data_IF_932780721789
#
_entry.id   IF_932780721789
#
_cell.length_a   1.000
_cell.length_b   1.000
_cell.length_c   1.000
_cell.angle_alpha   90.00
_cell.angle_beta   90.00
_cell.angle_gamma   90.00
#
_symmetry.space_group_name_H-M   'P 1'
#
loop_
_entity.id
_entity.type
_entity.pdbx_description
1 polymer ?
#
# COMPACT_ATOMS: atom_id res chain seq x y z
N UNK A 1 -4.18 -8.91 26.63
CA UNK A 1 -3.12 -8.72 25.29
C UNK A 1 -2.94 -7.17 25.11
N UNK A 2 -2.11 -6.90 24.40
CA UNK A 2 -2.12 -5.65 24.01
C UNK A 2 -2.89 -5.47 22.59
N UNK A 3 -3.25 -4.23 22.50
CA UNK A 3 -4.29 -3.75 21.34
C UNK A 3 -3.13 -3.74 19.94
N UNK A 4 -3.29 -4.76 19.57
CA UNK A 4 -2.56 -4.50 17.93
C UNK A 4 -2.95 -3.85 16.77
N UNK A 5 -2.21 -2.70 15.97
CA UNK A 5 -2.98 -2.31 14.79
C UNK A 5 -2.07 -3.25 13.59
N UNK A 6 -2.43 -2.52 12.18
CA UNK A 6 -1.92 -2.83 11.42
C UNK A 6 -2.59 -2.06 10.21
N UNK A 7 -1.71 -1.02 9.89
CA UNK A 7 -1.97 0.25 8.86
C UNK A 7 -1.14 0.09 7.09
N UNK A 8 -1.15 -1.21 7.15
CA UNK A 8 -0.34 -1.65 5.85
C UNK A 8 -0.84 -3.07 5.75
N UNK A 9 -1.57 -3.00 4.65
CA UNK A 9 -2.14 -4.77 3.95
C UNK A 9 -2.30 -4.44 2.97
N UNK A 10 -2.95 -5.58 1.82
CA UNK A 10 -2.98 -5.63 0.46
C UNK A 10 -3.94 -6.41 0.16
N UNK A 11 -5.01 -6.09 -0.65
CA UNK A 11 -6.17 -6.77 -0.98
C UNK A 11 -5.84 -7.66 -2.75
N UNK A 12 -7.24 -8.40 -2.98
CA UNK A 12 -6.85 -8.55 -4.71
C UNK A 12 -7.66 -7.60 -5.23
N UNK A 13 -7.50 -6.52 -4.78
CA UNK A 13 -7.11 -5.05 -5.84
C UNK A 13 -6.40 -4.67 -6.27
N UNK A 14 -5.22 -5.17 -5.40
CA UNK A 14 -3.42 -5.32 -6.17
C UNK A 14 -2.96 -6.57 -6.05
N UNK A 15 -2.09 -6.60 -5.54
CA UNK A 15 -0.83 -7.69 -5.44
C UNK A 15 -1.60 -8.24 -4.37
N UNK A 16 -2.11 -8.32 -3.15
CA UNK A 16 -2.85 -8.93 -2.15
C UNK A 16 -3.50 -10.22 -2.96
N UNK A 17 -4.06 -11.45 -2.25
CA UNK A 17 -4.59 -12.42 -2.43
C UNK A 17 -6.11 -12.72 -1.75
N UNK A 18 -6.08 -11.82 -0.66
CA UNK A 18 -7.01 -12.23 0.25
C UNK A 18 -8.63 -10.81 -0.31
N UNK A 19 -9.62 -11.14 -0.13
CA UNK A 19 -10.78 -9.96 -0.56
C UNK A 19 -10.97 -9.23 0.97
N UNK A 20 -11.18 -7.87 0.76
CA UNK A 20 -11.17 -7.02 1.74
C UNK A 20 -12.18 -7.52 3.03
N UNK A 21 -13.26 -8.90 2.75
CA UNK A 21 -13.58 -9.49 3.67
C UNK A 21 -12.96 -10.51 4.21
N UNK A 22 -11.83 -10.97 3.61
CA UNK A 22 -11.22 -12.43 4.87
C UNK A 22 -10.01 -11.49 5.13
N UNK A 23 -9.27 -10.08 4.61
CA UNK A 23 -8.54 -9.51 5.58
C UNK A 23 -8.79 -9.21 6.65
N UNK A 24 -10.20 -8.21 7.27
CA UNK A 24 -10.96 -8.18 8.22
C UNK A 24 -10.97 -8.90 8.89
N UNK A 25 -11.85 -10.19 8.29
CA UNK A 25 -12.34 -11.60 9.52
C UNK A 25 -11.12 -11.82 10.06
N UNK A 26 -9.82 -11.95 9.22
CA UNK A 26 -8.66 -12.50 10.23
C UNK A 26 -7.84 -11.41 10.92
N UNK A 27 -7.85 -10.12 10.90
CA UNK A 27 -7.94 -8.64 11.61
C UNK A 27 -8.57 -8.79 13.00
N UNK A 28 -9.70 -9.18 12.93
CA UNK A 28 -10.82 -9.48 13.75
C UNK A 28 -10.24 -10.84 14.92
N UNK A 29 -9.76 -11.85 13.86
CA UNK A 29 -9.18 -13.19 14.38
C UNK A 29 -8.08 -12.99 15.56
N UNK A 30 -7.20 -11.77 14.71
CA UNK A 30 -6.04 -11.71 15.75
C UNK A 30 -6.47 -10.86 17.17
N UNK A 31 -7.48 -9.65 17.18
CA UNK A 31 -7.75 -9.32 18.00
C UNK A 31 -7.27 -7.26 17.20
N UNK A 32 -6.87 -7.19 16.24
CA UNK A 32 -6.80 -6.16 15.51
C UNK A 32 -7.29 -5.32 16.19
N UNK A 33 -7.06 -3.81 16.72
CA UNK A 33 -8.23 -2.55 16.54
C UNK A 33 -8.22 -1.82 15.96
N UNK A 34 -7.58 -1.87 14.93
CA UNK A 34 -7.78 -1.59 13.44
C UNK A 34 -6.73 -1.66 12.78
N UNK A 35 -7.04 -1.59 11.35
CA UNK A 35 -7.12 -1.86 10.09
C UNK A 35 -7.10 -1.28 9.01
N UNK A 36 -5.40 -0.74 8.54
CA UNK A 36 -5.94 -0.37 7.12
C UNK A 36 -5.73 -1.11 5.79
N UNK A 37 -6.44 -0.89 5.21
CA UNK A 37 -6.02 -1.55 3.51
C UNK A 37 -5.42 -0.69 2.55
N UNK A 38 -4.59 -0.84 1.82
CA UNK A 38 -3.66 0.02 1.76
C UNK A 38 -3.17 -0.17 0.24
N UNK A 39 -4.23 -0.72 -0.98
CA UNK A 39 -3.94 -1.51 -2.17
C UNK A 39 -3.10 -0.49 -2.91
N UNK A 40 -2.11 -0.96 -3.69
CA UNK A 40 -1.51 -0.17 -4.60
C UNK A 40 -1.90 0.47 -5.79
N UNK A 41 -1.60 1.51 -5.89
CA UNK A 41 -2.53 2.67 -6.91
C UNK A 41 -3.66 2.68 -6.86
N UNK A 42 -4.61 1.90 -5.99
CA UNK A 42 -6.20 2.07 -6.21
C UNK A 42 -6.72 1.98 -4.39
N UNK A 43 -8.06 2.41 -4.54
CA UNK A 43 -8.80 2.24 -2.92
C UNK A 43 -10.13 1.38 -3.20
N UNK A 44 -9.93 0.57 -3.98
CA UNK A 44 -11.35 -0.18 -4.46
C UNK A 44 -11.22 -1.11 -3.15
N UNK A 45 -10.67 -1.62 -2.72
CA UNK A 45 -10.61 -2.93 -1.80
C UNK A 45 -10.66 -2.02 -0.25
N UNK A 46 -10.34 -0.99 -0.03
CA UNK A 46 -10.07 0.10 0.88
C UNK A 46 -12.06 0.39 0.89
N UNK A 47 -12.57 0.66 -0.18
CA UNK A 47 -14.13 1.01 -0.23
C UNK A 47 -14.56 -0.31 0.01
N UNK A 48 -14.67 -1.31 -0.89
CA UNK A 48 -15.11 -2.42 -0.31
C UNK A 48 -15.48 -2.98 0.89
N UNK A 49 -14.43 -2.65 2.03
CA UNK A 49 -14.13 -2.89 3.53
C UNK A 49 -14.60 -1.94 4.45
N UNK A 50 -14.55 -0.49 3.71
CA UNK A 50 -15.55 0.31 4.52
C UNK A 50 -16.80 -0.51 5.40
N UNK A 51 -17.84 -0.82 4.60
CA UNK A 51 -18.70 -0.83 4.75
C UNK A 51 -18.75 -2.07 5.64
N UNK A 52 -18.53 -3.41 5.19
CA UNK A 52 -17.71 -4.61 5.85
C UNK A 52 -17.24 -4.96 7.04
N UNK A 53 -16.03 -3.54 7.42
CA UNK A 53 -15.49 -3.82 8.61
C UNK A 53 -16.53 -2.83 9.57
N UNK A 54 -17.47 -2.16 9.34
CA UNK A 54 -18.20 -1.08 9.90
C UNK A 54 -19.22 -2.25 10.63
N UNK A 55 -20.23 -2.87 9.85
CA UNK A 55 -20.70 -4.42 9.82
C UNK A 55 -19.89 -5.15 11.27
N UNK A 56 -19.40 -5.58 11.16
CA UNK A 56 -18.10 -6.60 12.01
C UNK A 56 -17.64 -5.96 12.96
N UNK A 57 -17.36 -4.57 13.25
CA UNK A 57 -16.88 -3.79 14.56
C UNK A 57 -15.52 -3.36 13.95
N UNK A 58 -15.33 -3.45 12.89
CA UNK A 58 -13.41 -3.48 13.33
C UNK A 58 -13.34 -1.47 12.74
N UNK A 59 -12.17 -1.15 13.52
CA UNK A 59 -11.72 -0.10 12.66
C UNK A 59 -11.12 -0.03 11.56
N UNK A 60 -11.99 0.53 10.27
CA UNK A 60 -11.32 0.46 8.74
C UNK A 60 -10.64 1.66 8.84
N UNK A 61 -8.95 1.91 8.72
CA UNK A 61 -8.37 2.98 7.98
C UNK A 61 -8.70 3.50 6.93
N UNK A 62 -8.90 4.18 5.80
CA UNK A 62 -9.34 3.91 4.78
C UNK A 62 -7.63 4.23 4.18
N UNK A 63 -7.15 3.84 3.13
CA UNK A 63 -5.92 3.47 2.77
C UNK A 63 -5.60 4.08 1.40
N UNK A 64 -4.23 3.91 0.76
CA UNK A 64 -3.73 3.60 -0.23
C UNK A 64 -2.52 3.50 -0.10
N UNK A 65 -1.49 2.91 -1.11
CA UNK A 65 0.01 2.68 -1.78
C UNK A 65 0.22 3.56 -2.76
N UNK A 66 0.76 4.45 -3.41
CA UNK A 66 1.13 4.79 -3.90
C UNK A 66 2.51 4.76 -4.46
N UNK A 67 2.93 4.14 -5.88
CA UNK A 67 4.39 4.13 -5.94
C UNK A 67 4.70 5.72 -6.74
N UNK A 68 5.75 6.15 -6.23
CA UNK A 68 6.37 7.87 -6.24
C UNK A 68 7.60 7.76 -6.77
N UNK A 69 7.62 9.08 -7.64
CA UNK A 69 8.97 8.88 -7.67
C UNK A 69 9.51 10.58 -6.97
N UNK A 70 10.52 10.38 -6.40
CA UNK A 70 11.23 11.73 -5.52
C UNK A 70 12.58 11.67 -6.22
N UNK A 71 12.87 13.56 -6.62
CA UNK A 71 14.31 13.78 -7.14
C UNK A 71 15.83 13.69 -6.54
N UNK A 72 15.48 12.77 -4.82
CA UNK A 72 16.76 12.89 -4.20
C UNK A 72 16.89 11.44 -4.15
N UNK A 73 15.93 10.00 -4.88
CA UNK A 73 16.07 8.68 -4.68
C UNK A 73 15.96 8.37 -6.24
N UNK A 74 16.67 7.37 -6.64
CA UNK A 74 16.77 6.64 -7.75
C UNK A 74 16.34 5.59 -7.68
N UNK A 75 14.43 5.64 -8.22
CA UNK A 75 13.85 4.45 -7.76
C UNK A 75 12.75 4.84 -7.34
N UNK A 76 11.32 4.15 -7.13
CA UNK A 76 10.38 4.26 -6.81
C UNK A 76 10.13 4.21 -5.34
N UNK A 77 9.28 5.09 -4.70
CA UNK A 77 9.34 5.12 -3.37
C UNK A 77 7.66 4.74 -2.87
N UNK A 78 7.40 3.45 -1.93
CA UNK A 78 5.97 3.72 -1.80
C UNK A 78 5.50 4.29 -0.84
N UNK A 79 4.43 5.10 -1.12
CA UNK A 79 3.90 6.41 0.09
C UNK A 79 2.36 6.16 0.31
N UNK A 80 2.34 5.76 1.49
CA UNK A 80 0.75 5.25 2.24
C UNK A 80 -0.01 6.84 2.34
N UNK A 81 -1.18 6.69 1.60
CA UNK A 81 -2.04 7.96 2.15
C UNK A 81 -3.16 7.28 3.24
N UNK A 82 -3.27 7.73 4.49
CA UNK A 82 -4.04 7.00 5.44
C UNK A 82 -5.10 8.27 5.99
N UNK A 83 -6.19 7.46 6.25
CA UNK A 83 -7.09 8.27 6.82
C UNK A 83 -7.81 9.31 5.57
N UNK A 84 -7.70 9.07 4.30
CA UNK A 84 -8.58 10.02 3.62
C UNK A 84 -9.90 9.66 2.89
N UNK A 85 -10.21 10.50 2.34
CA UNK A 85 -10.98 10.53 1.41
C UNK A 85 -10.89 9.37 0.32
N UNK A 86 -11.61 8.38 0.13
CA UNK A 86 -11.54 7.76 -0.79
C UNK A 86 -12.55 7.92 -2.31
N UNK A 87 -13.34 9.16 -2.01
CA UNK A 87 -14.15 9.15 -2.62
C UNK A 87 -13.69 10.78 -3.27
N UNK A 88 -12.78 11.32 -2.87
CA UNK A 88 -12.08 12.41 -3.17
C UNK A 88 -12.06 12.46 -4.79
N UNK A 89 -11.91 13.42 -6.12
CA UNK A 89 -12.44 13.53 -7.18
C UNK A 89 -10.81 13.58 -7.37
N UNK A 90 -9.63 14.27 -6.75
CA UNK A 90 -8.43 14.20 -7.35
C UNK A 90 -7.56 12.46 -7.14
N UNK A 91 -7.89 11.80 -6.40
CA UNK A 91 -7.50 10.40 -5.67
C UNK A 91 -8.22 9.70 -6.78
N UNK A 92 -9.37 9.84 -7.18
CA UNK A 92 -9.87 8.76 -7.58
C UNK A 92 -9.72 8.97 -9.73
N UNK A 93 -9.39 10.14 -9.82
CA UNK A 93 -8.89 9.81 -11.61
C UNK A 93 -7.23 9.83 -11.49
N UNK A 94 -6.55 10.05 -10.24
CA UNK A 94 -5.34 9.20 -10.24
C UNK A 94 -5.42 7.65 -10.45
N UNK A 95 -6.19 7.04 -9.42
CA UNK A 95 -6.25 5.71 -9.47
C UNK A 95 -6.77 5.32 -10.48
N UNK A 96 -7.70 6.01 -11.13
CA UNK A 96 -8.10 5.55 -12.93
C UNK A 96 -7.15 5.55 -13.86
N UNK A 97 -6.33 6.24 -13.66
CA UNK A 97 -5.34 7.17 -14.48
C UNK A 97 -4.11 5.98 -14.33
N UNK A 98 -4.20 5.59 -13.19
CA UNK A 98 -2.71 4.45 -12.84
C UNK A 98 -3.43 3.17 -13.12
N UNK A 99 -4.52 2.61 -12.97
CA UNK A 99 -4.86 1.50 -13.18
C UNK A 99 -4.77 1.23 -14.89
N UNK A 100 -5.11 2.24 -15.81
CA UNK A 100 -5.26 2.23 -17.28
C UNK A 100 -3.75 1.88 -17.59
N UNK A 101 -2.70 2.67 -17.12
CA UNK A 101 -1.02 2.97 -17.32
C UNK A 101 -0.51 1.15 -17.13
N UNK A 102 -0.85 1.35 -15.39
CA UNK A 102 -0.20 -0.78 -14.86
C UNK A 102 -0.80 -1.75 -16.16
N UNK A 103 -2.29 -1.58 -16.31
CA UNK A 103 -2.61 -3.02 -17.46
C UNK A 103 -2.00 -2.93 -18.59
N UNK A 104 -1.74 -1.39 -19.09
CA UNK A 104 -0.87 -2.02 -20.45
C UNK A 104 0.52 -1.92 -20.11
N UNK A 105 0.95 -1.41 -18.96
CA UNK A 105 2.78 -2.03 -18.96
C UNK A 105 2.48 -3.40 -18.34
N UNK A 106 1.35 -4.38 -17.75
CA UNK A 106 1.79 -5.78 -17.62
C UNK A 106 1.40 -6.02 -19.05
N UNK A 107 0.94 -6.02 -19.72
CA UNK A 107 0.58 -6.45 -20.79
C UNK A 107 1.80 -6.58 -22.20
N UNK A 108 2.74 -5.28 -21.92
CA UNK A 108 4.10 -4.97 -22.30
C UNK A 108 5.52 -6.15 -21.31
N UNK A 109 5.23 -6.12 -20.34
CA UNK A 109 5.46 -7.44 -19.11
C UNK A 109 5.19 -8.87 -19.76
N UNK A 110 4.50 -8.97 -20.34
CA UNK A 110 3.50 -9.95 -20.76
C UNK A 110 4.45 -10.42 -22.29
N UNK A 111 4.70 -9.70 -22.83
CA UNK A 111 5.09 -9.32 -24.43
C UNK A 111 6.39 -9.97 -24.08
N UNK A 112 7.23 -8.88 -23.26
CA UNK A 112 8.95 -9.26 -23.10
C UNK A 112 9.14 -11.03 -22.58
N UNK A 113 8.25 -11.48 -21.92
CA UNK A 113 8.54 -12.65 -20.99
C UNK A 113 8.35 -13.54 -21.82
N UNK A 114 7.18 -14.09 -23.15
CA UNK A 114 6.96 -14.56 -24.46
C UNK A 114 7.99 -14.29 -25.09
N UNK A 115 8.68 -13.15 -25.46
CA UNK A 115 9.90 -12.85 -26.05
C UNK A 115 11.10 -14.00 -25.09
N UNK A 116 10.95 -14.00 -24.09
CA UNK A 116 11.91 -14.90 -23.35
C UNK A 116 11.77 -16.27 -23.11
N UNK A 117 10.55 -16.58 -23.87
CA UNK A 117 10.34 -18.11 -24.31
C UNK A 117 9.40 -18.25 -22.79
N UNK A 118 8.59 -17.49 -21.75
CA UNK A 118 7.38 -17.75 -21.56
C UNK A 118 5.77 -16.85 -22.21
N UNK A 119 5.43 -17.72 -22.92
CA UNK A 119 4.46 -17.26 -23.84
C UNK A 119 2.96 -16.89 -22.73
N UNK A 120 3.33 -15.81 -22.46
CA UNK A 120 1.93 -15.36 -21.02
C UNK A 120 1.29 -13.82 -22.00
N UNK A 121 0.09 -14.09 -21.52
CA UNK A 121 -1.19 -12.95 -21.61
C UNK A 121 -1.15 -12.36 -20.56
N UNK A 122 -2.00 -11.06 -21.46
CA UNK A 122 -2.69 -10.30 -19.79
C UNK A 122 -4.00 -10.80 -19.61
N UNK A 123 -4.73 -11.17 -20.51
CA UNK A 123 -5.95 -12.16 -20.89
C UNK A 123 -5.77 -13.18 -19.74
N UNK A 124 -4.62 -14.22 -19.36
CA UNK A 124 -4.36 -15.15 -18.60
C UNK A 124 -4.20 -14.55 -17.44
N UNK A 125 -3.95 -13.73 -16.99
CA UNK A 125 -3.95 -12.70 -15.92
C UNK A 125 -5.12 -12.44 -15.79
N UNK A 126 -5.89 -11.73 -16.20
CA UNK A 126 -7.50 -11.23 -15.97
C UNK A 126 -8.16 -12.29 -15.85
N UNK A 127 -8.02 -13.83 -16.47
CA UNK A 127 -8.65 -14.91 -15.87
C UNK A 127 -8.33 -15.32 -14.23
N UNK A 128 -6.92 -15.31 -13.96
CA UNK A 128 -6.50 -15.37 -12.46
C UNK A 128 -7.05 -13.95 -11.44
N UNK A 129 -6.93 -12.73 -11.81
CA UNK A 129 -7.64 -11.97 -11.04
C UNK A 129 -8.20 -10.66 -11.88
N UNK A 130 -9.59 -10.78 -12.01
CA UNK A 130 -10.08 -9.81 -13.00
C UNK A 130 -10.63 -8.13 -12.29
N UNK A 131 -9.49 -8.43 -11.01
CA UNK A 131 -10.17 -7.07 -10.49
C UNK A 131 -8.70 -6.52 -10.36
N UNK A 132 -7.80 -7.13 -10.64
CA UNK A 132 -6.09 -6.22 -10.52
C UNK A 132 -5.17 -7.51 -11.68
N UNK A 133 -4.97 -7.49 -12.70
CA UNK A 133 -4.31 -8.36 -13.48
C UNK A 133 -3.00 -7.73 -13.36
N UNK A 134 -1.77 -7.91 -11.91
CA UNK A 134 -0.75 -7.82 -12.17
C UNK A 134 0.28 -8.63 -11.98
N UNK A 135 1.00 -8.30 -11.11
CA UNK A 135 2.54 -9.06 -11.21
C UNK A 135 1.77 -10.74 -10.52
N UNK A 136 1.30 -10.55 -9.47
CA UNK A 136 0.82 -12.30 -9.36
C UNK A 136 -0.30 -12.46 -10.12
N UNK A 137 -0.96 -12.57 -10.56
CA UNK A 137 -1.99 -12.78 -11.62
C UNK A 137 -1.07 -13.38 -12.54
N UNK A 138 0.01 -13.00 -13.21
CA UNK A 138 1.11 -13.12 -14.23
C UNK A 138 1.77 -14.44 -13.67
N UNK A 139 2.01 -14.10 -12.91
CA UNK A 139 3.22 -15.59 -11.78
C UNK A 139 2.03 -16.88 -11.91
N UNK A 140 0.79 -16.80 -11.29
CA UNK A 140 -0.04 -17.62 -11.29
C UNK A 140 -0.47 -18.48 -12.65
N UNK A 141 -0.46 -17.58 -13.31
CA UNK A 141 -0.73 -17.89 -15.04
C UNK A 141 -0.01 -18.61 -15.49
N UNK A 142 1.49 -18.04 -15.08
CA UNK A 142 2.76 -19.01 -15.83
C UNK A 142 2.84 -20.34 -15.08
N UNK A 143 2.54 -20.42 -13.28
CA UNK A 143 2.67 -21.37 -13.19
C UNK A 143 1.19 -22.44 -13.34
N UNK A 144 -0.06 -22.17 -13.69
CA UNK A 144 -1.32 -23.04 -14.04
C UNK A 144 -0.43 -23.14 -15.39
N UNK A 145 0.21 -22.78 -16.18
CA UNK A 145 0.12 -23.19 -17.71
C UNK A 145 1.93 -23.90 -17.59
N UNK A 146 2.51 -24.42 -16.18
CA UNK A 146 3.80 -24.43 -16.14
C UNK A 146 4.81 -24.46 -16.58
N UNK A 147 4.74 -23.32 -16.96
CA UNK A 147 5.93 -22.48 -17.64
C UNK A 147 6.95 -22.15 -16.25
N UNK A 148 6.79 -22.21 -14.93
CA UNK A 148 7.65 -22.04 -14.34
C UNK A 148 7.16 -22.91 -12.91
N UNK A 149 8.16 -23.39 -11.73
CA UNK A 149 7.57 -24.40 -10.73
C UNK A 149 6.31 -23.52 -9.86
N UNK A 150 6.69 -22.30 -9.25
CA UNK A 150 6.29 -21.84 -8.41
C UNK A 150 6.55 -20.25 -8.81
N UNK A 151 5.90 -19.13 -7.75
CA UNK A 151 5.41 -17.95 -8.00
C UNK A 151 7.48 -17.18 -8.16
N UNK A 152 7.82 -18.08 -6.76
CA UNK A 152 9.55 -17.58 -6.56
C UNK A 152 10.77 -17.05 -7.44
N UNK A 153 10.51 -18.12 -8.91
CA UNK A 153 10.76 -18.14 -9.97
C UNK A 153 10.92 -16.96 -10.74
N UNK A 154 9.27 -16.56 -10.55
CA UNK A 154 8.61 -15.15 -11.38
C UNK A 154 9.16 -13.81 -11.12
N UNK A 155 10.00 -13.97 -9.47
CA UNK A 155 10.35 -13.00 -8.98
C UNK A 155 11.52 -12.26 -9.89
N UNK A 156 11.99 -13.09 -10.33
CA UNK A 156 13.76 -13.23 -11.01
C UNK A 156 13.52 -12.69 -12.48
N UNK A 157 12.56 -13.22 -12.97
CA UNK A 157 11.66 -13.12 -14.50
C UNK A 157 11.36 -11.28 -14.40
N UNK A 158 10.47 -10.71 -13.37
CA UNK A 158 10.38 -9.57 -13.60
C UNK A 158 11.28 -9.10 -13.41
N UNK A 159 12.46 -9.05 -12.33
CA UNK A 159 13.59 -8.32 -12.24
C UNK A 159 14.58 -7.84 -13.97
N UNK A 160 13.97 -8.91 -14.99
CA UNK A 160 14.57 -8.69 -15.98
C UNK A 160 13.79 -7.97 -17.19
N UNK A 161 12.33 -8.21 -16.98
CA UNK A 161 11.33 -7.40 -17.76
C UNK A 161 10.71 -6.70 -17.26
N UNK A 162 10.51 -5.78 -16.15
CA UNK A 162 10.48 -4.78 -15.70
C UNK A 162 11.11 -3.71 -15.85
N UNK A 163 12.73 -3.45 -16.06
CA UNK A 163 12.96 -2.30 -15.86
C UNK A 163 12.77 -1.92 -17.33
N UNK A 164 12.52 -2.30 -18.70
CA UNK A 164 11.50 -2.43 -19.90
C UNK A 164 10.34 -1.41 -20.22
N UNK A 165 9.14 -1.75 -18.67
CA UNK A 165 7.81 -1.30 -18.59
C UNK A 165 8.09 -0.56 -17.29
N UNK A 166 8.51 0.63 -17.16
CA UNK A 166 8.57 1.20 -16.23
C UNK A 166 7.39 2.29 -16.06
N UNK A 167 5.84 1.78 -15.06
CA UNK A 167 4.81 2.29 -14.81
C UNK A 167 5.02 4.07 -14.80
N UNK A 168 4.16 4.94 -15.23
CA UNK A 168 3.75 6.09 -15.05
C UNK A 168 3.90 6.54 -13.12
N UNK A 169 4.48 7.08 -12.70
CA UNK A 169 4.74 7.57 -11.00
C UNK A 169 4.53 8.51 -11.10
N UNK A 170 3.47 8.88 -9.80
CA UNK A 170 3.53 10.37 -9.37
C UNK A 170 4.63 11.01 -8.66
N UNK A 171 4.42 12.75 -9.45
CA UNK A 171 6.00 13.13 -8.43
C UNK A 171 5.51 13.03 -6.83
N UNK A 172 6.22 12.74 -5.97
CA UNK A 172 5.85 13.27 -4.52
C UNK A 172 5.23 13.98 -4.03
N UNK A 173 5.55 14.79 -4.44
CA UNK A 173 5.12 16.62 -4.31
C UNK A 173 3.49 15.96 -4.06
N UNK A 174 3.12 16.13 -5.66
CA UNK A 174 2.01 16.07 -6.06
C UNK A 174 0.92 14.79 -5.26
N UNK A 175 1.42 13.66 -4.88
CA UNK A 175 0.86 12.72 -4.16
C UNK A 175 0.29 13.30 -3.09
N UNK A 176 1.69 13.57 -2.30
CA UNK A 176 1.25 14.18 -1.18
C UNK A 176 0.23 15.51 -0.70
N UNK A 177 0.19 16.33 -2.22
CA UNK A 177 -0.49 17.30 -2.07
C UNK A 177 -1.82 16.94 -2.39
N UNK A 178 -2.06 15.84 -3.14
CA UNK A 178 -3.43 14.90 -3.38
C UNK A 178 -4.03 14.24 -1.81
N UNK A 179 -3.46 13.68 -1.34
CA UNK A 179 -3.45 12.45 -0.27
C UNK A 179 -4.08 14.07 1.20
N UNK A 180 -3.40 15.45 1.29
CA UNK A 180 -3.78 16.09 2.17
C UNK A 180 -5.15 16.83 1.47
N UNK A 181 -4.98 17.06 0.41
CA UNK A 181 -6.51 17.71 -0.36
C UNK A 181 -7.87 16.70 0.07
N UNK A 182 -7.62 15.41 -0.18
CA UNK A 182 -8.51 14.45 0.92
C UNK A 182 -8.32 14.25 1.96
N UNK A 183 -7.85 15.00 2.89
CA UNK A 183 -8.04 14.80 4.65
C UNK A 183 -7.03 13.96 4.94
N UNK A 184 -6.26 13.51 4.30
CA UNK A 184 -5.28 12.20 4.75
C UNK A 184 -4.10 12.42 5.63
N UNK A 185 -3.21 11.70 5.60
CA UNK A 185 -2.23 11.94 6.09
C UNK A 185 -0.89 11.09 5.01
N UNK A 186 0.32 11.29 4.86
CA UNK A 186 1.43 11.18 3.81
C UNK A 186 2.17 10.58 4.56
N UNK A 187 2.49 9.13 4.54
CA UNK A 187 3.50 8.16 4.91
C UNK A 187 4.38 7.55 4.07
N UNK A 188 5.90 7.54 4.35
CA UNK A 188 6.42 6.83 3.41
C UNK A 188 6.69 5.32 4.44
N UNK A 189 6.06 4.38 3.09
CA UNK A 189 6.47 3.19 3.59
C UNK A 189 7.82 2.47 3.91
N UNK A 190 7.95 0.93 4.22
CA UNK A 190 8.85 0.71 4.52
C UNK A 190 10.29 1.26 4.24
N UNK A 191 10.84 2.23 5.10
CA UNK A 191 12.16 3.38 4.16
C UNK A 191 13.71 2.70 4.42
N UNK A 192 13.60 1.61 5.50
CA UNK A 192 14.97 1.04 5.19
C UNK A 192 15.07 -0.11 3.65
N UNK A 193 14.37 -0.13 2.74
CA UNK A 193 14.26 -0.35 1.34
C UNK A 193 15.02 0.47 0.23
N UNK A 194 14.43 1.83 0.96
CA UNK A 194 15.40 2.55 -0.19
C UNK A 194 16.70 3.35 0.31
N UNK A 195 17.74 2.34 0.32
CA UNK A 195 19.26 2.44 0.82
C UNK A 195 19.69 3.18 -0.16
N UNK A 196 20.74 4.18 0.32
CA UNK A 196 22.05 4.73 -0.84
C UNK A 196 22.82 4.13 -0.28
N UNK A 197 24.04 3.69 -1.33
CA UNK A 197 25.16 3.19 -0.70
C UNK A 197 25.00 2.28 0.38
N UNK A 198 23.88 1.41 0.47
CA UNK A 198 23.63 0.86 1.55
C UNK A 198 23.26 1.03 2.90
N UNK A 199 23.39 2.68 2.85
CA UNK A 199 22.67 3.37 3.95
C UNK A 199 21.70 4.22 4.06
N UNK A 200 20.85 4.04 5.16
CA UNK A 200 19.71 4.36 5.66
C UNK A 200 19.89 5.72 5.54
N UNK A 201 18.32 6.49 4.46
CA UNK A 201 18.26 7.93 4.50
C UNK A 201 18.56 8.59 5.74
N UNK A 202 18.90 9.89 5.74
CA UNK A 202 19.67 10.50 6.62
C UNK A 202 18.50 11.65 7.69
N UNK A 203 18.60 12.63 8.43
CA UNK A 203 18.19 13.64 8.89
C UNK A 203 17.59 14.19 7.63
N UNK A 204 18.85 14.63 6.94
CA UNK A 204 18.77 15.40 5.47
C UNK A 204 17.64 15.04 4.57
N UNK A 205 17.76 14.07 4.49
CA UNK A 205 16.74 13.41 3.53
C UNK A 205 15.18 13.69 3.63
N UNK A 206 14.90 12.99 5.28
CA UNK A 206 13.40 13.51 5.91
C UNK A 206 12.87 15.03 6.03
N UNK A 207 13.99 15.58 6.35
CA UNK A 207 14.12 17.06 6.42
C UNK A 207 13.03 17.55 4.87
N UNK A 208 14.21 17.41 3.80
CA UNK A 208 13.61 17.41 2.33
C UNK A 208 12.26 16.76 1.75
N UNK A 209 12.46 15.68 2.43
CA UNK A 209 10.42 15.53 2.25
C UNK A 209 9.63 15.70 3.14
N UNK A 210 9.97 15.92 4.54
CA UNK A 210 8.76 16.88 5.40
C UNK A 210 8.66 18.45 5.02
N UNK A 211 9.46 19.42 3.81
CA UNK A 211 9.46 20.01 3.23
C UNK A 211 8.58 20.15 2.40
N UNK A 212 8.19 18.73 1.39
CA UNK A 212 7.30 18.92 0.86
C UNK A 212 6.11 18.15 1.36
N UNK A 213 5.84 18.43 2.67
CA UNK A 213 4.69 17.94 3.52
C UNK A 213 4.35 16.63 4.05
N UNK A 214 5.65 15.80 3.92
CA UNK A 214 5.32 14.32 4.47
C UNK A 214 4.50 14.48 5.84
N UNK A 215 3.85 13.62 6.39
CA UNK A 215 3.42 13.99 7.82
C UNK A 215 3.88 12.32 8.57
N UNK A 216 5.08 11.21 8.03
CA UNK A 216 5.03 10.53 9.13
C UNK A 216 6.16 9.47 7.97
N UNK A 217 6.71 8.60 8.78
CA UNK A 217 7.36 7.05 8.31
C UNK A 217 7.17 6.10 8.52
N UNK A 218 7.07 4.92 8.20
CA UNK A 218 6.65 3.65 8.77
C UNK A 218 8.04 2.65 9.28
N UNK A 219 7.79 2.83 10.86
CA UNK A 219 9.24 2.21 11.02
C UNK A 219 8.84 1.18 11.66
N UNK A 220 7.55 0.50 12.08
CA UNK A 220 7.00 -0.91 12.52
C UNK A 220 6.82 -1.79 11.46
N UNK A 221 8.12 -2.38 10.52
CA UNK A 221 7.59 -3.18 9.14
C UNK A 221 7.98 -4.74 9.74
N UNK A 222 7.46 -5.40 9.36
CA UNK A 222 7.72 -6.93 9.23
C UNK A 222 9.71 -7.39 8.62
N UNK A 223 9.83 -6.58 7.48
CA UNK A 223 11.51 -6.61 7.27
C UNK A 223 12.27 -5.86 8.08
N UNK A 224 11.68 -4.85 8.52
CA UNK A 224 12.76 -3.95 9.33
C UNK A 224 13.53 -4.67 10.14
N UNK A 225 15.20 -4.20 10.32
CA UNK A 225 15.86 -4.63 11.04
C UNK A 225 15.85 -4.13 11.99
N UNK A 226 16.40 -4.56 13.36
CA UNK A 226 16.02 -3.62 14.73
C UNK A 226 16.85 -2.47 14.66
N UNK A 227 18.02 -2.52 14.11
CA UNK A 227 19.13 -1.10 14.02
C UNK A 227 17.99 0.02 12.82
N UNK A 228 17.84 -0.85 12.11
CA UNK A 228 16.58 0.48 10.96
C UNK A 228 15.67 1.07 11.98
N UNK A 229 14.95 0.15 11.98
CA UNK A 229 13.46 0.59 13.09
C UNK A 229 13.84 1.69 14.24
N UNK A 230 14.80 1.15 14.45
CA UNK A 230 15.32 2.36 15.77
C UNK A 230 15.88 3.86 14.94
N UNK A 231 16.52 3.39 13.86
CA UNK A 231 17.39 4.99 13.48
C UNK A 231 15.85 5.55 12.96
N UNK A 232 15.24 5.30 12.31
CA UNK A 232 13.60 5.86 11.18
C UNK A 232 12.58 6.07 12.87
N UNK A 233 12.62 5.68 13.63
CA UNK A 233 11.91 5.97 15.10
C UNK A 233 12.56 7.17 15.63
N UNK A 234 13.68 7.02 15.78
CA UNK A 234 14.63 8.33 16.30
C UNK A 234 14.72 9.64 15.36
N UNK A 235 14.29 9.65 14.00
CA UNK A 235 14.39 10.56 12.58
C UNK A 235 13.34 11.25 13.04
N UNK A 236 12.17 10.35 12.97
CA UNK A 236 10.69 10.91 12.92
C UNK A 236 10.40 11.70 14.19
N UNK A 237 11.21 11.00 15.43
CA UNK A 237 10.88 12.14 16.40
C UNK A 237 11.32 13.09 17.07
N UNK A 238 12.61 13.34 15.93
CA UNK A 238 13.66 14.49 16.83
C UNK A 238 12.66 15.27 15.12
N UNK A 239 12.05 15.19 14.14
CA UNK A 239 11.58 15.59 13.54
C UNK A 239 9.84 16.03 13.76
N UNK A 240 9.67 15.58 14.62
CA UNK A 240 8.02 15.53 14.84
C UNK A 240 7.15 15.13 13.68
N UNK A 241 7.65 13.91 13.28
CA UNK A 241 6.89 12.86 12.15
C UNK A 241 6.07 11.86 12.88
N UNK A 242 5.03 11.91 12.10
CA UNK A 242 4.21 10.23 12.46
C UNK A 242 4.92 9.47 12.68
N UNK A 243 4.83 8.37 13.26
CA UNK A 243 5.35 7.20 13.65
C UNK A 243 3.79 5.94 13.18
N UNK A 244 4.18 4.75 11.97
CA UNK A 244 3.21 4.13 11.69
C UNK A 244 3.91 3.05 11.82
N UNK A 245 3.12 1.46 11.40
CA UNK A 245 3.57 0.44 11.42
C UNK A 245 2.72 -0.38 10.43
N UNK A 246 3.05 -1.23 10.18
CA UNK A 246 2.10 -2.66 8.95
C UNK A 246 2.56 -3.70 8.92
N UNK A 247 2.26 -5.11 8.67
CA UNK A 247 2.66 -6.15 8.40
C UNK A 247 3.07 -6.20 6.31
N UNK A 248 2.53 -5.14 5.91
CA UNK A 248 2.58 -5.35 4.24
C UNK A 248 2.10 -6.92 4.43
N UNK A 249 0.46 -7.20 4.63
CA UNK A 249 0.38 -8.72 3.89
C UNK A 249 -0.27 -8.58 3.08
N UNK A 250 0.36 -9.73 1.90
CA UNK A 250 -0.10 -9.80 1.09
C UNK A 250 -1.29 -11.18 1.00
N UNK A 251 -1.23 -11.86 1.95
CA UNK A 251 -1.60 -13.59 1.78
C UNK A 251 -1.40 -14.36 1.26
N UNK A 252 0.29 -14.16 0.88
CA UNK A 252 1.09 -14.89 -0.06
C UNK A 252 1.99 -15.92 0.87
N UNK A 253 2.71 -17.31 0.23
CA UNK A 253 1.68 -18.10 -0.60
C UNK A 253 0.45 -19.00 -0.44
N UNK A 254 0.56 -18.69 1.11
CA UNK A 254 -0.84 -19.78 1.73
C UNK A 254 -1.37 -19.29 2.94
N UNK A 255 -1.76 -18.41 2.85
CA UNK A 255 -2.49 -17.55 3.91
C UNK A 255 -1.65 -16.67 4.58
N UNK A 256 -2.77 -15.69 5.29
CA UNK A 256 -2.23 -14.73 6.07
C UNK A 256 -0.29 -15.26 7.17
N UNK A 257 0.38 -14.61 6.81
CA UNK A 257 1.73 -15.43 7.35
C UNK A 257 2.05 -14.05 8.13
N UNK A 258 1.83 -12.84 7.56
CA UNK A 258 2.86 -11.62 8.81
C UNK A 258 1.52 -10.60 9.56
N UNK A 259 0.78 -10.65 9.38
CA UNK A 259 -0.53 -9.35 10.31
C UNK A 259 -0.43 -10.30 11.42
N UNK A 260 -0.55 -9.03 12.88
CA UNK A 260 -0.23 -9.63 13.87
C UNK A 260 1.01 -10.02 14.59
N UNK A 261 2.04 -10.10 13.45
CA UNK A 261 3.58 -10.97 14.06
C UNK A 261 4.28 -9.38 14.58
N UNK A 262 4.31 -8.67 14.12
CA UNK A 262 4.74 -7.29 14.67
C UNK A 262 3.98 -6.13 15.08
N UNK A 263 4.62 -6.15 16.74
CA UNK A 263 3.76 -5.77 17.69
C UNK A 263 3.81 -4.20 17.82
N UNK A 264 3.60 -3.67 16.78
CA UNK A 264 2.75 -2.31 16.52
C UNK A 264 1.57 -1.66 17.82
N UNK A 265 2.65 -0.66 18.27
CA UNK A 265 1.55 -0.04 19.57
C UNK A 265 0.46 0.44 19.12
N UNK A 266 -0.71 0.39 19.92
CA UNK A 266 -2.12 1.16 19.41
C UNK A 266 -1.40 2.75 19.64
N UNK A 267 -0.88 3.14 20.49
CA UNK A 267 -0.47 4.24 20.74
C UNK A 267 -0.62 5.09 19.35
N UNK A 268 0.37 4.63 18.13
CA UNK A 268 0.58 5.16 17.49
C UNK A 268 -0.71 5.42 17.04
N UNK A 269 -1.81 4.75 16.94
CA UNK A 269 -3.05 4.93 16.16
C UNK A 269 -3.35 6.45 16.82
N UNK A 270 -3.00 6.99 17.97
CA UNK A 270 -3.91 8.42 18.39
C UNK A 270 -2.99 9.38 17.95
N UNK A 271 -1.86 8.83 17.27
CA UNK A 271 -0.87 9.88 16.79
C UNK A 271 -1.43 10.50 15.24
N UNK A 272 -1.90 9.11 14.63
CA UNK A 272 -2.11 9.00 13.34
C UNK A 272 -4.04 9.83 13.48
N UNK A 273 -4.89 9.18 14.15
CA UNK A 273 -6.09 9.95 13.92
C UNK A 273 -6.17 11.59 14.18
N UNK A 274 -5.12 11.89 15.41
CA UNK A 274 -5.10 13.29 15.71
C UNK A 274 -4.32 14.29 14.89
N UNK A 275 -3.41 13.63 13.94
CA UNK A 275 -2.99 14.67 12.61
C UNK A 275 -4.10 14.43 11.47
N UNK A 276 -4.95 13.11 11.08
CA UNK A 276 -5.87 13.23 10.55
C UNK A 276 -7.25 14.50 10.58
N UNK A 277 -7.61 14.41 11.62
CA UNK A 277 -8.36 15.01 12.70
C UNK A 277 -8.24 17.02 12.27
N UNK A 278 -6.58 17.33 12.39
CA UNK A 278 -6.18 17.98 11.89
C UNK A 278 -5.93 18.91 10.43
N UNK A 279 -6.37 17.90 10.08
CA UNK A 279 -6.10 17.91 8.30
C UNK A 279 -7.51 18.30 8.04
N UNK A 280 -8.64 18.08 8.54
CA UNK A 280 -9.88 17.83 8.20
C UNK A 280 -10.66 19.11 8.24
N UNK A 281 -11.15 19.67 7.60
CA UNK A 281 -12.31 21.15 7.91
C UNK A 281 -13.18 20.42 9.39
N UNK A 282 -13.80 21.16 9.95
CA UNK A 282 -14.46 21.09 11.09
C UNK A 282 -15.80 20.21 10.80
N UNK A 283 -16.24 20.37 9.43
CA UNK A 283 -17.30 19.40 8.90
C UNK A 283 -17.69 18.25 8.12
N UNK A 284 -16.36 18.12 8.13
CA UNK A 284 -16.14 16.71 7.13
C UNK A 284 -15.76 15.24 8.06
N UNK A 285 -16.36 14.88 9.52
CA UNK A 285 -16.20 13.78 10.45
C UNK A 285 -17.98 13.47 11.05
N UNK A 286 -18.71 13.06 10.14
CA UNK A 286 -19.03 11.89 10.69
C UNK A 286 -18.38 10.24 10.36
N UNK A 287 -18.45 9.64 11.18
CA UNK A 287 -18.33 7.88 11.12
C UNK A 287 -19.66 7.84 10.41
N UNK A 288 -20.35 8.05 10.39
CA UNK A 288 -22.07 7.98 9.74
C UNK A 288 -22.22 8.52 8.36
N UNK A 289 -21.80 7.63 7.37
CA UNK A 289 -21.99 7.95 5.48
C UNK A 289 -23.53 7.14 5.23
N UNK A 290 -24.49 7.11 6.20
CA UNK A 290 -25.73 6.57 5.75
C UNK A 290 -26.54 6.93 4.77
N UNK A 291 -25.65 8.08 3.99
CA UNK A 291 -26.32 8.64 3.34
C UNK A 291 -26.07 8.05 1.80
N UNK A 292 -25.03 7.67 1.55
CA UNK A 292 -24.69 7.36 -0.15
C UNK A 292 -24.84 5.88 -0.61
N UNK A 293 -25.88 6.00 -1.81
CA UNK A 293 -26.78 5.32 -2.29
C UNK A 293 -25.28 4.37 -3.24
N UNK A 294 -26.38 3.30 -3.40
CA UNK A 294 -25.64 1.96 -3.85
C UNK A 294 -24.93 2.22 -4.90
N UNK A 295 -23.80 1.56 -4.86
CA UNK A 295 -22.93 1.39 -6.77
C UNK A 295 -23.65 0.96 -7.13
N UNK A 296 -23.40 1.62 -8.90
CA UNK A 296 -24.30 0.94 -9.81
C UNK A 296 -22.85 0.51 -10.56
#
# INVERSE_FOLDING_TARGET
>A
MIPVIDLHTHTIYSDGRATPAEIIDHALHLGLSALAITDHNNSRGAREGEGIARERGLLLIPGIEWYVNWEGYEGTIDLLGLGLDLWDAGVRRVEEEALVDFEERMAECCGYLTEMGYPLSIDEARAINPRFAGHNAVAFAAVRKGLIADSEEMDHLYTLAWPRVRPAMLDIAIAIELIHAAGGVAVVAHPHQYKRDDENWSLEDLAALKALGLDGIEAYHRRMPPPDRAHFARLAEEMDLLITGGSDEHGWPAGFRHMGKEPIPDVLLNGLLARVAALRPSSAFPLDRSERGPLT
#
